data_IF_442101394754
#
_entry.id   IF_442101394754
#
_cell.length_a   1.000
_cell.length_b   1.000
_cell.length_c   1.000
_cell.angle_alpha   90.00
_cell.angle_beta   90.00
_cell.angle_gamma   90.00
#
_symmetry.space_group_name_H-M   'P 1'
#
loop_
_entity.id
_entity.type
_entity.pdbx_description
1 polymer ?
2 non-polymer ?
3 non-polymer ?
#
# COMPACT_ATOMS: atom_id res chain seq x y z
N UNK A 1 -29.02 1.99 -0.54
CA UNK A 1 -27.83 1.40 0.17
C UNK A 1 -26.68 1.27 -0.83
N UNK A 2 -25.50 1.77 -0.46
CA UNK A 2 -24.44 2.04 -1.44
C UNK A 2 -23.09 1.82 -0.75
N UNK A 3 -22.71 0.55 -0.61
CA UNK A 3 -21.62 0.13 0.27
C UNK A 3 -20.23 0.58 -0.19
N UNK A 4 -19.70 0.08 -1.31
CA UNK A 4 -18.28 0.27 -1.62
C UNK A 4 -18.02 0.27 -3.13
N UNK A 5 -18.72 1.14 -3.86
CA UNK A 5 -18.88 1.03 -5.29
C UNK A 5 -17.54 0.90 -6.04
N UNK A 6 -16.61 1.82 -5.81
CA UNK A 6 -15.43 1.87 -6.67
C UNK A 6 -14.55 0.63 -6.45
N UNK A 7 -14.46 0.21 -5.18
CA UNK A 7 -13.77 -1.01 -4.80
C UNK A 7 -14.30 -2.20 -5.60
N UNK A 8 -15.59 -2.15 -5.93
CA UNK A 8 -16.30 -3.26 -6.56
C UNK A 8 -15.62 -3.62 -7.86
N UNK A 9 -15.15 -2.63 -8.63
CA UNK A 9 -14.51 -3.02 -9.88
C UNK A 9 -13.35 -3.96 -9.54
N UNK A 10 -12.56 -3.59 -8.53
CA UNK A 10 -11.53 -4.48 -8.02
C UNK A 10 -12.10 -5.86 -7.71
N UNK A 11 -13.14 -5.89 -6.89
CA UNK A 11 -13.75 -7.12 -6.46
C UNK A 11 -14.12 -7.98 -7.67
N UNK A 12 -14.63 -7.35 -8.72
CA UNK A 12 -15.15 -8.13 -9.82
C UNK A 12 -14.03 -8.98 -10.38
N UNK A 13 -12.84 -8.38 -10.42
CA UNK A 13 -11.70 -9.10 -10.95
C UNK A 13 -11.58 -10.43 -10.22
N UNK A 14 -11.78 -10.40 -8.91
CA UNK A 14 -11.74 -11.61 -8.11
C UNK A 14 -12.84 -12.54 -8.58
N UNK A 15 -14.07 -12.03 -8.49
CA UNK A 15 -15.26 -12.85 -8.66
C UNK A 15 -15.16 -13.51 -10.02
N UNK A 16 -15.08 -12.66 -11.04
CA UNK A 16 -15.02 -13.07 -12.42
C UNK A 16 -14.02 -14.21 -12.58
N UNK A 17 -12.77 -14.00 -12.15
CA UNK A 17 -11.73 -14.99 -12.34
C UNK A 17 -12.18 -16.32 -11.79
N UNK A 18 -12.77 -16.24 -10.60
CA UNK A 18 -13.18 -17.45 -9.94
C UNK A 18 -14.32 -18.10 -10.71
N UNK A 19 -15.41 -17.37 -10.95
CA UNK A 19 -16.54 -18.02 -11.59
C UNK A 19 -16.12 -18.54 -12.94
N UNK A 20 -15.37 -17.74 -13.71
CA UNK A 20 -14.88 -18.18 -15.01
C UNK A 20 -14.15 -19.51 -14.85
N UNK A 21 -13.29 -19.62 -13.84
CA UNK A 21 -12.65 -20.90 -13.55
C UNK A 21 -13.71 -21.98 -13.39
N UNK A 22 -14.71 -21.67 -12.57
CA UNK A 22 -15.58 -22.72 -12.07
C UNK A 22 -16.43 -23.30 -13.19
N UNK A 23 -17.14 -22.44 -13.92
CA UNK A 23 -18.02 -22.90 -14.98
C UNK A 23 -17.22 -23.73 -15.98
N UNK A 24 -16.11 -23.15 -16.45
CA UNK A 24 -15.15 -23.82 -17.32
C UNK A 24 -14.99 -25.24 -16.83
N UNK A 25 -14.51 -25.37 -15.58
CA UNK A 25 -14.17 -26.66 -15.05
C UNK A 25 -15.35 -27.63 -15.03
N UNK A 26 -16.49 -27.23 -14.43
CA UNK A 26 -17.64 -28.13 -14.27
C UNK A 26 -18.18 -28.56 -15.63
N UNK A 27 -18.42 -27.58 -16.52
CA UNK A 27 -19.05 -27.86 -17.81
C UNK A 27 -18.18 -28.81 -18.65
N UNK A 28 -16.88 -28.50 -18.75
CA UNK A 28 -15.96 -29.28 -19.57
C UNK A 28 -15.34 -30.42 -18.76
N UNK A 29 -14.44 -30.09 -17.81
CA UNK A 29 -13.65 -31.11 -17.12
C UNK A 29 -13.40 -30.73 -15.67
N UNK A 30 -14.26 -31.11 -14.69
CA UNK A 30 -13.97 -30.88 -13.27
C UNK A 30 -13.17 -32.01 -12.62
N UNK A 31 -12.04 -32.38 -13.24
CA UNK A 31 -11.28 -33.55 -12.83
C UNK A 31 -10.76 -33.41 -11.39
N UNK A 32 -10.24 -32.23 -11.07
CA UNK A 32 -9.83 -31.91 -9.71
C UNK A 32 -10.72 -30.80 -9.15
N UNK A 33 -11.53 -31.17 -8.15
CA UNK A 33 -12.56 -30.29 -7.61
C UNK A 33 -11.97 -28.95 -7.15
N UNK A 34 -10.88 -28.98 -6.37
CA UNK A 34 -10.40 -27.78 -5.70
C UNK A 34 -9.39 -26.98 -6.53
N UNK A 35 -8.32 -27.63 -7.03
CA UNK A 35 -7.10 -26.93 -7.46
C UNK A 35 -7.27 -25.71 -8.37
N UNK A 36 -8.22 -25.78 -9.31
CA UNK A 36 -8.51 -24.70 -10.24
C UNK A 36 -8.67 -23.36 -9.52
N UNK A 37 -9.52 -23.40 -8.49
CA UNK A 37 -9.72 -22.22 -7.67
C UNK A 37 -8.40 -21.83 -7.02
N UNK A 38 -7.73 -22.80 -6.38
CA UNK A 38 -6.49 -22.50 -5.67
C UNK A 38 -5.57 -21.72 -6.60
N UNK A 39 -5.36 -22.28 -7.79
CA UNK A 39 -4.39 -21.75 -8.72
C UNK A 39 -4.80 -20.36 -9.19
N UNK A 40 -6.05 -20.18 -9.65
CA UNK A 40 -6.47 -18.85 -10.09
C UNK A 40 -6.38 -17.85 -8.95
N UNK A 41 -6.67 -18.34 -7.73
CA UNK A 41 -6.51 -17.50 -6.56
C UNK A 41 -5.07 -17.03 -6.48
N UNK A 42 -4.13 -17.95 -6.69
CA UNK A 42 -2.73 -17.58 -6.72
C UNK A 42 -2.46 -16.56 -7.84
N UNK A 43 -2.98 -16.83 -9.04
CA UNK A 43 -2.79 -15.92 -10.17
C UNK A 43 -3.12 -14.50 -9.72
N UNK A 44 -4.35 -14.36 -9.22
CA UNK A 44 -4.82 -13.09 -8.70
C UNK A 44 -3.77 -12.58 -7.72
N UNK A 45 -3.31 -13.46 -6.83
CA UNK A 45 -2.43 -13.05 -5.75
C UNK A 45 -1.26 -12.27 -6.33
N UNK A 46 -0.60 -12.84 -7.33
CA UNK A 46 0.57 -12.16 -7.85
C UNK A 46 0.12 -10.84 -8.44
N UNK A 47 -0.97 -10.92 -9.19
CA UNK A 47 -1.43 -9.78 -9.95
C UNK A 47 -1.66 -8.63 -8.97
N UNK A 48 -2.20 -8.94 -7.80
CA UNK A 48 -2.45 -7.87 -6.85
C UNK A 48 -1.11 -7.33 -6.35
N UNK A 49 -0.15 -8.24 -6.14
CA UNK A 49 1.14 -7.91 -5.58
C UNK A 49 1.84 -6.83 -6.40
N UNK A 50 1.42 -6.68 -7.64
CA UNK A 50 2.15 -5.96 -8.67
C UNK A 50 2.34 -4.49 -8.35
N UNK A 51 1.46 -3.90 -7.53
CA UNK A 51 1.44 -2.46 -7.37
C UNK A 51 1.13 -1.78 -8.71
N UNK A 52 0.35 -2.51 -9.54
CA UNK A 52 -0.11 -2.01 -10.83
C UNK A 52 -1.06 -0.86 -10.59
N UNK A 53 -0.80 0.35 -11.13
CA UNK A 53 -1.74 1.45 -11.01
C UNK A 53 -3.14 1.14 -11.53
N UNK A 54 -3.24 0.47 -12.68
CA UNK A 54 -4.53 0.27 -13.30
C UNK A 54 -5.45 -0.42 -12.29
N UNK A 55 -4.97 -1.51 -11.71
CA UNK A 55 -5.77 -2.18 -10.70
C UNK A 55 -5.71 -1.47 -9.35
N UNK A 56 -4.67 -0.66 -9.11
CA UNK A 56 -4.70 0.22 -7.94
C UNK A 56 -6.04 0.95 -7.97
N UNK A 57 -6.35 1.55 -9.11
CA UNK A 57 -7.60 2.28 -9.29
C UNK A 57 -8.77 1.37 -8.95
N UNK A 58 -8.76 0.15 -9.51
CA UNK A 58 -9.89 -0.77 -9.43
C UNK A 58 -10.13 -1.20 -7.97
N UNK A 59 -9.04 -1.55 -7.28
CA UNK A 59 -9.14 -1.91 -5.87
C UNK A 59 -8.96 -0.69 -4.99
N UNK A 60 -8.77 0.48 -5.61
CA UNK A 60 -8.88 1.77 -4.95
C UNK A 60 -7.55 2.29 -4.40
N UNK A 61 -7.00 1.67 -3.34
CA UNK A 61 -5.80 2.16 -2.67
C UNK A 61 -4.90 0.99 -2.26
N UNK A 62 -3.65 1.29 -1.83
CA UNK A 62 -2.76 0.22 -1.41
C UNK A 62 -3.36 -0.58 -0.28
N UNK A 63 -3.92 0.17 0.69
CA UNK A 63 -4.50 -0.44 1.86
C UNK A 63 -5.45 -1.53 1.40
N UNK A 64 -6.36 -1.17 0.49
CA UNK A 64 -7.31 -2.11 -0.08
C UNK A 64 -6.59 -3.24 -0.82
N UNK A 65 -5.67 -2.88 -1.72
CA UNK A 65 -4.96 -3.84 -2.55
C UNK A 65 -4.36 -4.95 -1.70
N UNK A 66 -3.53 -4.55 -0.72
CA UNK A 66 -2.83 -5.50 0.12
C UNK A 66 -3.80 -6.34 0.94
N UNK A 67 -4.93 -5.72 1.28
CA UNK A 67 -5.99 -6.41 1.98
C UNK A 67 -6.41 -7.60 1.13
N UNK A 68 -6.62 -7.36 -0.16
CA UNK A 68 -7.14 -8.40 -1.04
C UNK A 68 -6.07 -9.45 -1.27
N UNK A 69 -4.81 -9.00 -1.35
CA UNK A 69 -3.68 -9.91 -1.37
C UNK A 69 -3.82 -10.96 -0.27
N UNK A 70 -4.04 -10.50 0.98
CA UNK A 70 -4.22 -11.43 2.08
C UNK A 70 -5.45 -12.34 1.85
N UNK A 71 -6.56 -11.73 1.41
CA UNK A 71 -7.81 -12.46 1.18
C UNK A 71 -7.56 -13.67 0.27
N UNK A 72 -6.88 -13.43 -0.86
CA UNK A 72 -6.65 -14.48 -1.84
C UNK A 72 -5.72 -15.53 -1.24
N UNK A 73 -4.65 -15.08 -0.58
CA UNK A 73 -3.69 -15.99 0.02
C UNK A 73 -4.39 -16.96 0.97
N UNK A 74 -5.20 -16.42 1.90
CA UNK A 74 -5.99 -17.22 2.83
C UNK A 74 -6.71 -18.32 2.05
N UNK A 75 -7.54 -17.90 1.07
CA UNK A 75 -8.39 -18.83 0.35
C UNK A 75 -7.51 -19.94 -0.21
N UNK A 76 -6.44 -19.50 -0.90
CA UNK A 76 -5.54 -20.41 -1.57
C UNK A 76 -5.07 -21.48 -0.59
N UNK A 77 -4.49 -21.05 0.52
CA UNK A 77 -3.77 -22.04 1.31
C UNK A 77 -4.76 -23.01 1.93
N UNK A 78 -5.92 -22.51 2.39
CA UNK A 78 -6.86 -23.45 2.96
C UNK A 78 -7.19 -24.47 1.88
N UNK A 79 -7.38 -24.01 0.66
CA UNK A 79 -7.73 -24.95 -0.40
C UNK A 79 -6.59 -25.93 -0.65
N UNK A 80 -5.33 -25.52 -0.44
CA UNK A 80 -4.23 -26.47 -0.58
C UNK A 80 -4.30 -27.56 0.47
N UNK A 81 -4.79 -27.22 1.65
CA UNK A 81 -5.13 -28.24 2.63
C UNK A 81 -6.01 -29.30 1.96
N UNK A 82 -7.14 -28.89 1.36
CA UNK A 82 -8.08 -29.88 0.87
C UNK A 82 -7.47 -30.65 -0.29
N UNK A 83 -6.64 -29.98 -1.09
CA UNK A 83 -5.98 -30.70 -2.16
C UNK A 83 -5.02 -31.73 -1.57
N UNK A 84 -4.29 -31.33 -0.53
CA UNK A 84 -3.41 -32.25 0.16
C UNK A 84 -4.17 -33.41 0.81
N UNK A 85 -5.41 -33.17 1.27
CA UNK A 85 -6.37 -34.22 1.67
C UNK A 85 -6.61 -35.16 0.50
N UNK A 86 -6.72 -34.61 -0.72
CA UNK A 86 -7.06 -35.38 -1.91
C UNK A 86 -5.87 -36.24 -2.31
N UNK A 87 -4.67 -35.93 -1.80
CA UNK A 87 -3.49 -36.73 -2.04
C UNK A 87 -3.58 -38.06 -1.29
N UNK A 88 -3.81 -38.00 0.02
CA UNK A 88 -3.90 -39.21 0.84
C UNK A 88 -2.62 -39.60 1.61
N UNK A 89 -1.46 -39.51 0.95
CA UNK A 89 -0.18 -39.82 1.60
C UNK A 89 0.89 -38.78 1.26
N UNK A 90 1.48 -38.16 2.30
CA UNK A 90 2.23 -36.91 2.21
C UNK A 90 3.46 -37.00 1.31
N UNK A 91 4.27 -38.04 1.51
CA UNK A 91 5.49 -38.21 0.74
C UNK A 91 5.15 -38.56 -0.71
N UNK A 92 4.47 -39.70 -0.90
CA UNK A 92 4.03 -40.16 -2.21
C UNK A 92 5.15 -40.90 -2.94
N UNK A 93 4.98 -41.08 -4.26
CA UNK A 93 6.04 -41.64 -5.10
C UNK A 93 7.27 -40.74 -5.03
N UNK A 94 7.01 -39.43 -5.00
CA UNK A 94 8.04 -38.40 -4.94
C UNK A 94 8.52 -38.11 -6.37
N UNK A 95 8.00 -38.88 -7.35
CA UNK A 95 8.25 -38.63 -8.76
C UNK A 95 7.74 -37.23 -9.09
N UNK A 96 6.56 -36.90 -8.55
CA UNK A 96 5.94 -35.61 -8.76
C UNK A 96 5.32 -35.10 -7.45
N UNK A 97 4.52 -35.97 -6.80
CA UNK A 97 3.84 -35.68 -5.54
C UNK A 97 4.71 -34.87 -4.56
N UNK A 98 5.99 -35.24 -4.44
CA UNK A 98 6.87 -34.57 -3.50
C UNK A 98 7.09 -33.10 -3.92
N UNK A 99 7.11 -32.84 -5.23
CA UNK A 99 7.15 -31.47 -5.73
C UNK A 99 6.03 -30.63 -5.13
N UNK A 100 4.78 -31.11 -5.26
CA UNK A 100 3.63 -30.43 -4.68
C UNK A 100 3.85 -30.21 -3.18
N UNK A 101 4.21 -31.29 -2.48
CA UNK A 101 4.38 -31.38 -1.04
C UNK A 101 5.39 -30.32 -0.56
N UNK A 102 6.55 -30.33 -1.22
CA UNK A 102 7.69 -29.49 -0.89
C UNK A 102 7.30 -28.02 -1.02
N UNK A 103 6.56 -27.72 -2.09
CA UNK A 103 6.06 -26.38 -2.34
C UNK A 103 5.24 -25.92 -1.14
N UNK A 104 4.27 -26.74 -0.72
CA UNK A 104 3.40 -26.31 0.36
C UNK A 104 4.19 -26.22 1.66
N UNK A 105 5.21 -27.07 1.83
CA UNK A 105 6.08 -26.97 3.01
C UNK A 105 6.58 -25.54 3.18
N UNK A 106 7.18 -25.02 2.11
CA UNK A 106 7.78 -23.71 2.17
C UNK A 106 6.69 -22.64 2.25
N UNK A 107 5.67 -22.77 1.42
CA UNK A 107 4.55 -21.82 1.41
C UNK A 107 4.01 -21.67 2.82
N UNK A 108 3.57 -22.80 3.38
CA UNK A 108 3.02 -22.85 4.72
C UNK A 108 3.97 -22.15 5.69
N UNK A 109 5.25 -22.54 5.72
CA UNK A 109 6.21 -21.96 6.64
C UNK A 109 6.13 -20.44 6.60
N UNK A 110 6.24 -19.86 5.38
CA UNK A 110 6.35 -18.43 5.16
C UNK A 110 5.03 -17.73 5.46
N UNK A 111 3.94 -18.28 4.96
CA UNK A 111 2.65 -17.66 5.20
C UNK A 111 2.40 -17.67 6.69
N UNK A 112 2.87 -18.72 7.36
CA UNK A 112 2.71 -18.79 8.80
C UNK A 112 3.66 -17.79 9.47
N UNK A 113 4.73 -17.37 8.76
CA UNK A 113 5.51 -16.27 9.31
C UNK A 113 4.72 -14.97 9.26
N UNK A 114 3.75 -14.82 8.34
CA UNK A 114 3.10 -13.53 8.11
C UNK A 114 2.79 -12.78 9.40
N UNK A 115 2.04 -13.44 10.30
CA UNK A 115 1.65 -12.89 11.60
C UNK A 115 2.92 -12.54 12.39
N UNK A 116 3.71 -13.58 12.72
CA UNK A 116 4.90 -13.51 13.57
C UNK A 116 5.99 -12.64 12.93
N UNK A 117 6.11 -12.68 11.59
CA UNK A 117 7.21 -12.02 10.90
C UNK A 117 7.03 -10.51 10.88
N UNK A 118 5.77 -10.14 10.62
CA UNK A 118 5.36 -8.74 10.61
C UNK A 118 5.40 -8.17 12.02
N UNK A 119 5.40 -9.04 13.05
CA UNK A 119 5.61 -8.58 14.41
C UNK A 119 6.83 -7.67 14.45
N UNK A 120 7.99 -8.25 14.13
CA UNK A 120 9.27 -7.59 14.35
C UNK A 120 10.12 -7.69 13.08
N UNK A 121 10.58 -6.52 12.62
CA UNK A 121 11.61 -6.35 11.61
C UNK A 121 11.15 -6.96 10.28
N UNK A 122 10.90 -6.10 9.29
CA UNK A 122 10.25 -6.48 8.03
C UNK A 122 11.27 -6.56 6.90
N UNK A 123 12.52 -6.24 7.23
CA UNK A 123 13.59 -6.29 6.24
C UNK A 123 13.80 -7.74 5.86
N UNK A 124 14.00 -8.57 6.89
CA UNK A 124 14.07 -10.01 6.73
C UNK A 124 12.86 -10.51 5.97
N UNK A 125 11.70 -10.06 6.43
CA UNK A 125 10.44 -10.46 5.84
C UNK A 125 10.45 -10.19 4.34
N UNK A 126 11.11 -9.10 3.89
CA UNK A 126 11.22 -8.85 2.46
C UNK A 126 11.77 -10.10 1.78
N UNK A 127 12.97 -10.50 2.19
CA UNK A 127 13.69 -11.54 1.47
C UNK A 127 12.98 -12.90 1.59
N UNK A 128 12.65 -13.29 2.82
CA UNK A 128 11.96 -14.54 3.12
C UNK A 128 10.70 -14.70 2.27
N UNK A 129 9.87 -13.66 2.30
CA UNK A 129 8.61 -13.67 1.58
C UNK A 129 8.88 -14.04 0.13
N UNK A 130 9.95 -13.46 -0.43
CA UNK A 130 10.30 -13.66 -1.82
C UNK A 130 10.55 -15.14 -2.11
N UNK A 131 10.94 -15.90 -1.08
CA UNK A 131 11.18 -17.32 -1.25
C UNK A 131 9.91 -18.03 -1.73
N UNK A 132 8.75 -17.44 -1.41
CA UNK A 132 7.45 -17.91 -1.89
C UNK A 132 7.52 -18.19 -3.38
N UNK A 133 8.21 -17.29 -4.09
CA UNK A 133 8.29 -17.45 -5.53
C UNK A 133 8.82 -18.83 -5.88
N UNK A 134 9.99 -19.16 -5.33
CA UNK A 134 10.63 -20.44 -5.64
C UNK A 134 9.60 -21.55 -5.48
N UNK A 135 8.91 -21.52 -4.34
CA UNK A 135 7.90 -22.52 -4.02
C UNK A 135 6.81 -22.55 -5.10
N UNK A 136 6.39 -21.38 -5.60
CA UNK A 136 5.40 -21.32 -6.67
C UNK A 136 5.90 -22.05 -7.91
N UNK A 137 7.18 -21.85 -8.26
CA UNK A 137 7.74 -22.54 -9.41
C UNK A 137 7.54 -24.04 -9.23
N UNK A 138 7.88 -24.54 -8.04
CA UNK A 138 7.77 -25.96 -7.79
C UNK A 138 6.33 -26.40 -8.04
N UNK A 139 5.36 -25.59 -7.59
CA UNK A 139 3.94 -25.84 -7.78
C UNK A 139 3.58 -26.03 -9.26
N UNK A 140 4.10 -25.13 -10.09
CA UNK A 140 3.86 -25.21 -11.52
C UNK A 140 4.42 -26.51 -12.10
N UNK A 141 5.66 -26.85 -11.71
CA UNK A 141 6.29 -28.08 -12.16
C UNK A 141 5.42 -29.29 -11.78
N UNK A 142 4.94 -29.32 -10.52
CA UNK A 142 4.03 -30.37 -10.07
C UNK A 142 2.97 -30.60 -11.15
N UNK A 143 2.22 -29.56 -11.49
CA UNK A 143 1.03 -29.78 -12.30
C UNK A 143 1.43 -30.03 -13.74
N UNK A 144 2.36 -29.22 -14.26
CA UNK A 144 2.74 -29.37 -15.65
C UNK A 144 3.31 -30.77 -15.90
N UNK A 145 4.17 -31.24 -14.98
CA UNK A 145 4.78 -32.55 -15.13
C UNK A 145 3.70 -33.62 -15.24
N UNK A 146 2.59 -33.42 -14.52
CA UNK A 146 1.53 -34.42 -14.48
C UNK A 146 0.61 -34.29 -15.70
N UNK A 147 -0.02 -33.12 -15.88
CA UNK A 147 -1.02 -32.96 -16.92
C UNK A 147 -0.47 -32.20 -18.14
N UNK A 148 0.51 -32.81 -18.81
CA UNK A 148 1.10 -32.20 -20.00
C UNK A 148 0.10 -31.97 -21.14
N UNK A 149 -0.48 -33.07 -21.62
CA UNK A 149 -1.34 -33.10 -22.80
C UNK A 149 -2.40 -32.00 -22.75
N UNK A 150 -3.20 -32.02 -21.68
CA UNK A 150 -4.38 -31.17 -21.59
C UNK A 150 -3.99 -29.69 -21.61
N UNK A 151 -2.84 -29.34 -21.03
CA UNK A 151 -2.40 -27.95 -20.97
C UNK A 151 -2.03 -27.44 -22.36
N UNK A 152 -1.50 -28.32 -23.20
CA UNK A 152 -1.06 -27.89 -24.54
C UNK A 152 -2.20 -27.97 -25.54
N UNK A 153 -3.41 -28.33 -25.08
CA UNK A 153 -4.59 -28.42 -25.94
C UNK A 153 -5.19 -27.04 -26.19
N UNK A 154 -6.33 -27.07 -26.88
CA UNK A 154 -7.17 -25.94 -27.24
C UNK A 154 -8.27 -25.80 -26.20
N UNK A 155 -8.33 -26.69 -25.21
CA UNK A 155 -9.46 -26.68 -24.30
C UNK A 155 -9.50 -25.37 -23.53
N UNK A 156 -10.71 -24.89 -23.22
CA UNK A 156 -10.75 -23.64 -22.48
C UNK A 156 -9.96 -23.83 -21.20
N UNK A 157 -10.03 -25.03 -20.64
CA UNK A 157 -9.17 -25.41 -19.53
C UNK A 157 -7.77 -24.95 -19.86
N UNK A 158 -7.27 -25.47 -20.97
CA UNK A 158 -5.89 -25.24 -21.32
C UNK A 158 -5.58 -23.76 -21.48
N UNK A 159 -6.43 -22.99 -22.18
CA UNK A 159 -6.12 -21.58 -22.34
C UNK A 159 -6.20 -20.85 -20.99
N UNK A 160 -7.27 -21.16 -20.24
CA UNK A 160 -7.53 -20.50 -18.97
C UNK A 160 -6.29 -20.67 -18.09
N UNK A 161 -5.80 -21.90 -18.03
CA UNK A 161 -4.59 -22.22 -17.31
C UNK A 161 -3.46 -21.33 -17.80
N UNK A 162 -3.19 -21.44 -19.10
CA UNK A 162 -2.08 -20.74 -19.71
C UNK A 162 -2.06 -19.28 -19.28
N UNK A 163 -3.17 -18.60 -19.58
CA UNK A 163 -3.34 -17.18 -19.32
C UNK A 163 -3.13 -16.87 -17.84
N UNK A 164 -3.90 -17.53 -16.96
CA UNK A 164 -3.91 -17.12 -15.57
C UNK A 164 -2.57 -17.38 -14.91
N UNK A 165 -1.97 -18.53 -15.23
CA UNK A 165 -0.65 -18.85 -14.72
C UNK A 165 0.34 -17.82 -15.23
N UNK A 166 0.27 -17.57 -16.53
CA UNK A 166 1.25 -16.74 -17.20
C UNK A 166 1.23 -15.33 -16.61
N UNK A 167 0.04 -14.74 -16.48
CA UNK A 167 -0.10 -13.44 -15.84
C UNK A 167 0.62 -13.49 -14.51
N UNK A 168 0.24 -14.48 -13.69
CA UNK A 168 0.85 -14.70 -12.38
C UNK A 168 2.37 -14.74 -12.47
N UNK A 169 2.89 -15.48 -13.44
CA UNK A 169 4.32 -15.66 -13.60
C UNK A 169 4.98 -14.34 -13.91
N UNK A 170 4.43 -13.67 -14.94
CA UNK A 170 4.95 -12.43 -15.47
C UNK A 170 5.02 -11.43 -14.32
N UNK A 171 3.88 -11.24 -13.66
CA UNK A 171 3.81 -10.46 -12.45
C UNK A 171 4.89 -10.90 -11.48
N UNK A 172 4.93 -12.20 -11.17
CA UNK A 172 5.87 -12.73 -10.19
C UNK A 172 7.29 -12.26 -10.50
N UNK A 173 7.73 -12.61 -11.72
CA UNK A 173 9.06 -12.33 -12.20
C UNK A 173 9.34 -10.85 -12.00
N UNK A 174 8.42 -10.06 -12.55
CA UNK A 174 8.43 -8.61 -12.51
C UNK A 174 8.61 -8.11 -11.08
N UNK A 175 7.79 -8.63 -10.16
CA UNK A 175 7.80 -8.05 -8.83
C UNK A 175 9.05 -8.50 -8.08
N UNK A 176 9.50 -9.72 -8.34
CA UNK A 176 10.74 -10.18 -7.71
C UNK A 176 11.89 -9.32 -8.21
N UNK A 177 12.11 -9.29 -9.53
CA UNK A 177 13.34 -8.68 -9.96
C UNK A 177 13.16 -7.38 -10.75
N UNK A 178 11.94 -6.86 -10.96
CA UNK A 178 11.83 -5.82 -11.98
C UNK A 178 11.28 -4.48 -11.47
N UNK A 179 10.26 -4.53 -10.61
CA UNK A 179 9.57 -3.32 -10.17
C UNK A 179 10.58 -2.30 -9.65
N UNK A 180 11.54 -2.79 -8.85
CA UNK A 180 12.54 -1.93 -8.26
C UNK A 180 13.32 -1.23 -9.36
N UNK A 181 13.82 -2.00 -10.32
CA UNK A 181 14.68 -1.39 -11.33
C UNK A 181 13.90 -0.62 -12.40
N UNK A 182 12.72 -1.05 -12.88
CA UNK A 182 12.02 -0.25 -13.89
C UNK A 182 11.25 0.92 -13.27
N UNK A 183 10.79 0.77 -12.02
CA UNK A 183 9.93 1.77 -11.42
C UNK A 183 10.72 2.89 -10.75
N UNK A 184 11.85 2.60 -10.11
CA UNK A 184 12.61 3.63 -9.40
C UNK A 184 13.35 4.60 -10.34
N UNK A 185 13.49 4.31 -11.66
CA UNK A 185 14.35 5.11 -12.56
C UNK A 185 14.08 6.60 -12.63
N UNK A 186 12.83 7.00 -12.33
CA UNK A 186 12.56 8.46 -12.16
C UNK A 186 13.75 8.85 -11.33
N UNK A 187 14.48 9.88 -11.73
CA UNK A 187 15.76 10.02 -11.03
C UNK A 187 15.82 11.27 -10.18
N UNK A 188 16.80 11.30 -9.28
CA UNK A 188 16.86 12.36 -8.29
C UNK A 188 18.22 12.51 -7.62
N UNK A 189 18.42 13.74 -7.16
CA UNK A 189 19.53 14.13 -6.32
C UNK A 189 18.92 14.85 -5.12
N UNK A 190 19.57 14.76 -3.96
CA UNK A 190 19.09 15.47 -2.78
C UNK A 190 19.55 16.93 -2.85
N UNK A 191 19.06 17.80 -1.95
CA UNK A 191 19.34 19.23 -2.08
C UNK A 191 19.73 19.85 -0.74
N UNK A 192 18.85 19.67 0.25
CA UNK A 192 19.01 20.28 1.56
C UNK A 192 18.47 19.28 2.58
N UNK A 193 19.15 19.19 3.74
CA UNK A 193 18.70 18.33 4.81
C UNK A 193 18.54 19.15 6.09
N UNK A 194 17.35 19.06 6.68
CA UNK A 194 16.88 20.04 7.63
C UNK A 194 16.29 19.28 8.82
N UNK A 195 16.47 19.83 10.02
CA UNK A 195 16.30 19.07 11.24
C UNK A 195 15.21 19.68 12.11
N UNK A 196 14.20 18.87 12.46
CA UNK A 196 13.02 19.34 13.17
C UNK A 196 12.65 18.36 14.28
N UNK A 197 12.62 18.91 15.50
CA UNK A 197 12.66 18.11 16.72
C UNK A 197 13.72 17.03 16.61
N UNK A 198 13.30 15.79 16.79
CA UNK A 198 14.16 14.64 16.91
C UNK A 198 13.41 13.53 16.19
N UNK A 199 12.09 13.67 16.29
CA UNK A 199 11.10 13.01 15.46
C UNK A 199 11.49 13.17 13.99
N UNK A 200 12.04 14.32 13.59
CA UNK A 200 11.79 14.62 12.20
C UNK A 200 12.99 15.18 11.45
N UNK A 201 13.10 14.74 10.20
CA UNK A 201 13.94 15.38 9.20
C UNK A 201 13.11 15.70 7.96
N UNK A 202 13.43 16.82 7.30
CA UNK A 202 12.89 17.08 5.97
C UNK A 202 14.03 17.21 4.97
N UNK A 203 13.73 16.80 3.74
CA UNK A 203 14.72 16.72 2.69
C UNK A 203 14.12 17.35 1.43
N UNK A 204 14.98 18.08 0.70
CA UNK A 204 14.66 18.67 -0.59
C UNK A 204 15.45 17.95 -1.67
N UNK A 205 14.84 17.83 -2.86
CA UNK A 205 15.28 16.91 -3.90
C UNK A 205 15.03 17.58 -5.25
N UNK A 206 15.99 17.41 -6.15
CA UNK A 206 15.87 17.89 -7.52
C UNK A 206 16.02 16.71 -8.48
N UNK A 207 15.34 16.82 -9.62
CA UNK A 207 15.07 15.65 -10.44
C UNK A 207 15.48 15.88 -11.88
N UNK A 208 16.13 14.83 -12.41
CA UNK A 208 16.62 14.72 -13.77
C UNK A 208 15.48 14.95 -14.76
N UNK A 209 14.26 14.67 -14.29
CA UNK A 209 13.04 14.83 -15.06
C UNK A 209 12.03 15.54 -14.16
N UNK A 210 11.23 16.51 -14.69
CA UNK A 210 10.19 17.14 -13.88
C UNK A 210 9.00 16.20 -13.65
N UNK A 211 8.44 16.26 -12.44
CA UNK A 211 7.58 15.22 -11.91
C UNK A 211 6.12 15.70 -11.86
N UNK A 212 5.19 14.75 -11.64
CA UNK A 212 3.75 15.02 -11.58
C UNK A 212 3.10 14.12 -10.53
N UNK A 213 2.08 14.65 -9.86
CA UNK A 213 1.27 13.91 -8.88
C UNK A 213 0.03 14.73 -8.55
N UNK A 214 -1.05 14.05 -8.11
CA UNK A 214 -2.22 14.73 -7.60
C UNK A 214 -1.99 15.11 -6.13
N UNK A 215 -2.43 16.31 -5.71
CA UNK A 215 -2.08 16.90 -4.42
C UNK A 215 -2.60 16.07 -3.26
N UNK A 216 -1.66 15.48 -2.52
CA UNK A 216 -2.00 14.65 -1.36
C UNK A 216 -1.51 13.21 -1.46
N UNK A 217 -0.98 12.83 -2.64
CA UNK A 217 -0.62 11.45 -2.92
C UNK A 217 0.72 11.10 -2.25
N UNK A 218 1.23 9.92 -2.59
CA UNK A 218 2.39 9.36 -1.93
C UNK A 218 3.20 8.52 -2.91
N UNK A 219 4.46 8.28 -2.52
CA UNK A 219 5.38 7.52 -3.35
C UNK A 219 6.36 6.74 -2.49
N UNK A 220 7.12 5.84 -3.11
CA UNK A 220 8.19 5.11 -2.44
C UNK A 220 9.55 5.54 -2.96
N UNK A 221 10.52 5.50 -2.05
CA UNK A 221 11.79 6.20 -2.21
C UNK A 221 12.95 5.26 -1.90
N UNK A 222 13.92 5.31 -2.83
CA UNK A 222 15.08 4.43 -2.88
C UNK A 222 16.34 5.26 -3.15
N UNK A 223 17.44 4.84 -2.51
CA UNK A 223 18.66 5.63 -2.38
C UNK A 223 19.88 4.82 -2.80
N UNK A 224 20.87 5.49 -3.42
CA UNK A 224 22.20 4.91 -3.61
C UNK A 224 23.20 5.70 -2.76
N UNK A 225 23.86 5.04 -1.78
CA UNK A 225 24.82 5.70 -0.90
C UNK A 225 25.61 4.67 -0.09
N UNK A 226 26.38 5.17 0.90
CA UNK A 226 27.30 4.48 1.80
C UNK A 226 26.55 3.78 2.92
N UNK A 227 26.60 2.43 2.88
CA UNK A 227 25.97 1.57 3.88
C UNK A 227 24.56 2.04 4.24
N UNK A 228 23.80 2.42 3.22
CA UNK A 228 22.44 2.90 3.42
C UNK A 228 21.54 2.01 2.59
N UNK A 229 20.65 1.25 3.25
CA UNK A 229 19.74 0.38 2.52
C UNK A 229 18.87 1.22 1.60
N UNK A 230 18.79 0.76 0.35
CA UNK A 230 18.16 1.48 -0.74
C UNK A 230 16.66 1.14 -0.79
N UNK A 231 16.22 0.18 0.02
CA UNK A 231 14.92 -0.43 -0.16
C UNK A 231 13.81 0.62 -0.17
N UNK A 232 12.79 0.51 -1.05
CA UNK A 232 11.76 1.55 -1.17
C UNK A 232 10.96 1.61 0.13
N UNK A 233 10.65 2.83 0.55
CA UNK A 233 9.81 2.98 1.73
C UNK A 233 8.75 4.03 1.43
N UNK A 234 7.50 3.80 1.88
CA UNK A 234 6.41 4.74 1.65
C UNK A 234 6.55 6.12 2.28
N UNK A 235 6.20 7.13 1.46
CA UNK A 235 6.33 8.53 1.80
C UNK A 235 5.28 9.35 1.08
N UNK A 236 4.87 10.40 1.78
CA UNK A 236 3.86 11.32 1.34
C UNK A 236 4.55 12.67 1.21
N UNK A 237 4.28 13.32 0.08
CA UNK A 237 5.07 14.47 -0.34
C UNK A 237 5.01 15.56 0.73
N UNK A 238 6.09 16.35 0.80
CA UNK A 238 6.08 17.59 1.55
C UNK A 238 6.22 18.81 0.63
N UNK A 239 6.72 18.60 -0.60
CA UNK A 239 6.59 19.59 -1.66
C UNK A 239 6.87 18.97 -3.03
N UNK A 240 6.24 19.51 -4.08
CA UNK A 240 6.54 19.08 -5.43
C UNK A 240 5.93 19.95 -6.54
N UNK A 241 6.81 20.47 -7.41
CA UNK A 241 6.42 20.96 -8.72
C UNK A 241 7.63 20.89 -9.65
N UNK A 242 7.37 20.57 -10.92
CA UNK A 242 8.42 20.58 -11.93
C UNK A 242 9.57 19.67 -11.54
N UNK A 243 10.80 20.16 -11.67
CA UNK A 243 11.99 19.37 -11.36
C UNK A 243 12.13 19.12 -9.86
N UNK A 244 11.22 19.68 -9.05
CA UNK A 244 11.51 19.93 -7.64
C UNK A 244 10.55 19.20 -6.71
N UNK A 245 11.10 18.72 -5.57
CA UNK A 245 10.44 17.74 -4.70
C UNK A 245 10.96 17.79 -3.25
N UNK A 246 10.07 17.55 -2.29
CA UNK A 246 10.44 17.60 -0.87
C UNK A 246 9.72 16.50 -0.11
N UNK A 247 10.46 15.77 0.75
CA UNK A 247 9.83 14.77 1.60
C UNK A 247 10.17 14.97 3.08
N UNK A 248 9.21 14.59 3.90
CA UNK A 248 9.31 14.80 5.34
C UNK A 248 9.15 13.46 6.05
N UNK A 249 9.97 13.25 7.10
CA UNK A 249 10.11 11.94 7.72
C UNK A 249 10.16 12.10 9.23
N UNK A 250 9.44 11.23 9.94
CA UNK A 250 9.56 11.10 11.39
C UNK A 250 10.32 9.81 11.70
N UNK A 251 11.13 9.85 12.76
CA UNK A 251 12.32 9.01 12.94
C UNK A 251 12.01 7.52 12.98
N UNK A 252 10.75 7.14 13.20
CA UNK A 252 10.28 5.76 13.10
C UNK A 252 11.28 4.79 13.73
N UNK A 253 11.55 3.71 13.00
CA UNK A 253 12.56 2.73 13.36
C UNK A 253 13.82 2.93 12.52
N UNK A 254 14.59 1.85 12.40
CA UNK A 254 16.02 1.95 12.15
C UNK A 254 16.36 2.75 10.88
N UNK A 255 15.65 2.49 9.77
CA UNK A 255 15.99 3.11 8.50
C UNK A 255 15.73 4.60 8.58
N UNK A 256 14.65 4.94 9.27
CA UNK A 256 14.25 6.31 9.36
C UNK A 256 15.20 7.03 10.30
N UNK A 257 15.59 6.36 11.39
CA UNK A 257 16.63 6.86 12.29
C UNK A 257 17.87 7.17 11.47
N UNK A 258 18.19 6.26 10.55
CA UNK A 258 19.35 6.36 9.68
C UNK A 258 19.32 7.68 8.91
N UNK A 259 18.22 7.99 8.22
CA UNK A 259 18.18 9.25 7.50
C UNK A 259 18.11 10.43 8.46
N UNK A 260 17.51 10.23 9.65
CA UNK A 260 17.38 11.33 10.59
C UNK A 260 18.77 11.88 10.93
N UNK A 261 19.67 11.00 11.35
CA UNK A 261 20.95 11.48 11.84
C UNK A 261 22.12 11.12 10.93
N UNK A 262 21.89 10.55 9.74
CA UNK A 262 23.07 10.15 9.00
C UNK A 262 23.14 10.68 7.58
N UNK A 263 22.00 10.90 6.91
CA UNK A 263 22.00 10.98 5.46
C UNK A 263 23.02 12.01 4.94
N UNK A 264 24.03 11.53 4.21
CA UNK A 264 25.00 12.39 3.54
C UNK A 264 24.25 13.31 2.58
N UNK A 265 24.63 14.59 2.58
CA UNK A 265 23.87 15.66 1.95
C UNK A 265 23.78 15.49 0.43
N UNK A 266 24.67 14.67 -0.12
CA UNK A 266 24.67 14.34 -1.54
C UNK A 266 24.37 12.87 -1.77
N UNK A 267 23.39 12.61 -2.64
CA UNK A 267 23.03 11.24 -2.95
C UNK A 267 22.19 11.18 -4.21
N UNK A 268 22.20 9.98 -4.81
CA UNK A 268 21.51 9.63 -6.03
C UNK A 268 20.30 8.79 -5.63
N UNK A 269 19.12 9.22 -6.09
CA UNK A 269 17.91 8.76 -5.46
C UNK A 269 16.84 8.55 -6.52
N UNK A 270 15.89 7.68 -6.18
CA UNK A 270 15.02 7.06 -7.15
C UNK A 270 13.62 6.94 -6.56
N UNK A 271 12.63 7.02 -7.44
CA UNK A 271 11.24 7.32 -7.12
C UNK A 271 10.38 6.47 -8.03
N UNK A 272 9.43 5.71 -7.46
CA UNK A 272 8.68 4.80 -8.28
C UNK A 272 7.57 5.54 -9.03
N UNK A 273 6.56 6.04 -8.31
CA UNK A 273 5.45 6.72 -8.95
C UNK A 273 4.54 7.29 -7.89
N UNK A 274 3.53 8.07 -8.32
CA UNK A 274 2.49 8.56 -7.43
C UNK A 274 1.45 7.47 -7.25
N UNK A 275 0.87 7.47 -6.04
CA UNK A 275 -0.12 6.50 -5.63
C UNK A 275 -1.03 7.12 -4.58
N UNK A 276 -2.17 6.46 -4.32
CA UNK A 276 -3.02 6.74 -3.17
C UNK A 276 -4.15 7.70 -3.51
N UNK A 277 -5.15 7.78 -2.63
CA UNK A 277 -6.34 8.51 -3.04
C UNK A 277 -6.82 9.52 -2.01
N UNK A 278 -5.87 10.22 -1.36
CA UNK A 278 -6.17 11.37 -0.52
C UNK A 278 -6.16 12.65 -1.38
N UNK A 279 -6.89 12.59 -2.51
CA UNK A 279 -6.87 13.63 -3.52
C UNK A 279 -7.60 14.88 -3.02
N UNK A 280 -6.83 15.82 -2.48
CA UNK A 280 -7.35 17.04 -1.91
C UNK A 280 -8.19 17.77 -2.96
N UNK A 281 -7.55 17.98 -4.12
CA UNK A 281 -8.14 18.76 -5.19
C UNK A 281 -9.53 18.25 -5.56
N UNK A 282 -9.70 16.92 -5.53
CA UNK A 282 -10.94 16.28 -5.92
C UNK A 282 -12.01 16.42 -4.84
N UNK A 283 -11.57 16.58 -3.58
CA UNK A 283 -12.49 16.72 -2.46
C UNK A 283 -13.49 17.86 -2.66
N UNK A 284 -14.59 17.80 -1.88
CA UNK A 284 -15.70 18.74 -2.01
C UNK A 284 -15.23 20.17 -1.78
N UNK A 285 -16.17 21.09 -2.03
CA UNK A 285 -16.01 22.53 -1.95
C UNK A 285 -15.47 22.94 -0.57
N UNK A 286 -15.93 22.22 0.45
CA UNK A 286 -15.48 22.34 1.83
C UNK A 286 -14.75 21.06 2.23
N UNK A 287 -13.58 21.22 2.85
CA UNK A 287 -12.72 20.10 3.23
C UNK A 287 -12.21 20.31 4.66
N UNK A 288 -12.24 19.23 5.45
CA UNK A 288 -11.93 19.30 6.87
C UNK A 288 -10.80 18.32 7.17
N UNK A 289 -9.76 18.82 7.86
CA UNK A 289 -8.46 18.21 7.87
C UNK A 289 -8.08 17.77 9.27
N UNK A 290 -7.59 16.55 9.40
CA UNK A 290 -7.14 16.06 10.69
C UNK A 290 -5.79 15.38 10.55
N UNK A 291 -4.82 15.84 11.34
CA UNK A 291 -3.45 15.36 11.26
C UNK A 291 -2.94 14.90 12.61
N UNK A 292 -2.49 13.65 12.69
CA UNK A 292 -1.60 13.25 13.76
C UNK A 292 -0.25 13.83 13.42
N UNK A 293 0.42 14.43 14.41
CA UNK A 293 1.39 15.49 14.17
C UNK A 293 2.51 15.03 13.24
N UNK A 294 3.19 14.00 13.72
CA UNK A 294 4.22 13.28 13.00
C UNK A 294 3.82 13.00 11.55
N UNK A 295 2.51 12.83 11.32
CA UNK A 295 2.01 12.43 10.01
C UNK A 295 1.23 13.51 9.28
N UNK A 296 1.74 14.75 9.31
CA UNK A 296 0.99 15.87 8.75
C UNK A 296 1.45 16.20 7.34
N UNK A 297 2.37 15.39 6.81
CA UNK A 297 3.10 15.76 5.61
C UNK A 297 2.19 16.03 4.40
N UNK A 298 1.15 15.21 4.14
CA UNK A 298 0.34 15.41 2.93
C UNK A 298 -0.22 16.84 2.94
N UNK A 299 -0.91 17.15 4.04
CA UNK A 299 -1.49 18.47 4.26
C UNK A 299 -0.47 19.56 3.91
N UNK A 300 0.71 19.46 4.53
CA UNK A 300 1.81 20.38 4.30
C UNK A 300 1.99 20.54 2.80
N UNK A 301 2.05 19.41 2.08
CA UNK A 301 2.33 19.40 0.66
C UNK A 301 1.29 20.24 -0.06
N UNK A 302 0.01 20.04 0.26
CA UNK A 302 -0.98 20.84 -0.41
C UNK A 302 -0.90 22.33 -0.03
N UNK A 303 -0.50 22.64 1.21
CA UNK A 303 -0.36 24.02 1.63
C UNK A 303 0.75 24.70 0.84
N UNK A 304 1.87 24.00 0.65
CA UNK A 304 3.02 24.59 0.00
C UNK A 304 2.75 24.81 -1.49
N UNK A 305 2.09 23.85 -2.13
CA UNK A 305 1.63 24.03 -3.50
C UNK A 305 0.30 24.77 -3.45
N UNK A 306 0.04 25.62 -4.46
CA UNK A 306 -1.14 26.47 -4.49
C UNK A 306 -1.16 27.36 -3.26
N UNK A 307 -0.76 28.65 -3.36
CA UNK A 307 -0.73 29.53 -2.19
C UNK A 307 -2.10 30.05 -1.79
N UNK A 308 -3.14 29.88 -2.62
CA UNK A 308 -4.49 30.28 -2.23
C UNK A 308 -5.45 29.09 -2.23
N UNK A 309 -6.34 29.01 -1.23
CA UNK A 309 -7.22 27.86 -1.06
C UNK A 309 -8.20 27.72 -2.22
N UNK A 310 -8.53 26.47 -2.55
CA UNK A 310 -9.60 26.16 -3.48
C UNK A 310 -10.87 26.76 -2.92
N UNK A 311 -11.09 26.47 -1.63
CA UNK A 311 -12.27 26.86 -0.88
C UNK A 311 -11.94 26.73 0.60
N UNK A 312 -12.81 27.28 1.47
CA UNK A 312 -12.51 27.39 2.89
C UNK A 312 -12.35 25.99 3.49
N UNK A 313 -11.39 25.82 4.41
CA UNK A 313 -11.07 24.51 4.99
C UNK A 313 -10.87 24.64 6.49
N UNK A 314 -11.46 23.69 7.22
CA UNK A 314 -11.29 23.57 8.66
C UNK A 314 -10.16 22.58 8.92
N UNK A 315 -9.14 22.99 9.68
CA UNK A 315 -7.97 22.14 9.90
C UNK A 315 -7.60 22.01 11.38
N UNK A 316 -7.35 20.76 11.80
CA UNK A 316 -6.97 20.39 13.15
C UNK A 316 -5.72 19.50 13.11
N UNK A 317 -4.72 19.78 13.97
CA UNK A 317 -3.45 19.05 14.02
C UNK A 317 -2.99 18.80 15.47
N UNK A 318 -2.67 17.54 15.77
CA UNK A 318 -2.40 17.09 17.14
C UNK A 318 -0.97 16.62 17.30
N UNK A 319 -0.28 17.20 18.27
CA UNK A 319 1.18 17.12 18.29
C UNK A 319 1.71 16.94 19.71
N UNK A 320 0.83 16.89 20.71
CA UNK A 320 1.12 16.69 22.13
C UNK A 320 1.73 17.90 22.85
N UNK A 321 2.83 18.47 22.33
CA UNK A 321 3.48 19.64 22.94
C UNK A 321 4.63 20.12 22.07
N UNK A 322 5.13 21.36 22.26
CA UNK A 322 6.14 21.93 21.36
C UNK A 322 7.27 20.92 21.19
N UNK A 323 7.47 20.16 22.27
CA UNK A 323 8.49 19.15 22.46
C UNK A 323 8.43 18.15 21.31
N UNK A 324 7.22 17.83 20.86
CA UNK A 324 7.00 17.00 19.67
C UNK A 324 6.63 17.85 18.45
N UNK A 325 6.08 19.05 18.70
CA UNK A 325 5.48 19.88 17.67
C UNK A 325 6.51 20.29 16.64
N UNK A 326 6.13 20.13 15.37
CA UNK A 326 6.96 20.49 14.24
C UNK A 326 6.12 21.33 13.28
N UNK A 327 6.79 22.15 12.45
CA UNK A 327 6.20 22.88 11.33
C UNK A 327 5.34 24.04 11.81
N UNK A 328 5.35 24.29 13.12
CA UNK A 328 4.47 25.28 13.70
C UNK A 328 4.55 26.60 12.92
N UNK A 329 5.78 27.08 12.71
CA UNK A 329 6.01 28.38 12.13
C UNK A 329 5.50 28.41 10.68
N UNK A 330 5.78 27.36 9.91
CA UNK A 330 5.34 27.33 8.52
C UNK A 330 3.81 27.36 8.41
N UNK A 331 3.13 26.65 9.32
CA UNK A 331 1.68 26.69 9.39
C UNK A 331 1.24 28.13 9.63
N UNK A 332 1.90 28.76 10.59
CA UNK A 332 1.54 30.08 11.07
C UNK A 332 1.63 31.10 9.93
N UNK A 333 2.69 31.01 9.10
CA UNK A 333 2.84 31.80 7.89
C UNK A 333 1.58 31.65 7.05
N UNK A 334 1.19 30.39 6.86
CA UNK A 334 0.02 30.13 6.05
C UNK A 334 -1.19 30.91 6.57
N UNK A 335 -1.48 30.74 7.86
CA UNK A 335 -2.63 31.35 8.50
C UNK A 335 -2.70 32.86 8.22
N UNK A 336 -1.57 33.54 8.48
CA UNK A 336 -1.43 34.98 8.38
C UNK A 336 -1.80 35.43 6.96
N UNK A 337 -1.30 34.67 5.99
CA UNK A 337 -1.46 35.02 4.59
C UNK A 337 -2.82 34.55 4.08
N UNK A 338 -3.44 33.59 4.77
CA UNK A 338 -4.60 32.89 4.24
C UNK A 338 -5.85 33.09 5.07
N UNK A 339 -6.66 34.11 4.70
CA UNK A 339 -7.94 34.38 5.35
C UNK A 339 -8.90 33.21 5.23
N UNK A 340 -8.88 32.46 4.12
CA UNK A 340 -9.91 31.47 3.86
C UNK A 340 -9.82 30.28 4.80
N UNK A 341 -8.78 30.28 5.65
CA UNK A 341 -8.33 29.09 6.35
C UNK A 341 -8.70 29.12 7.82
N UNK A 342 -9.25 28.01 8.33
CA UNK A 342 -9.54 27.84 9.76
C UNK A 342 -8.60 26.79 10.35
N UNK A 343 -7.94 27.14 11.45
CA UNK A 343 -6.77 26.42 11.95
C UNK A 343 -6.86 26.20 13.46
N UNK A 344 -6.74 24.94 13.88
CA UNK A 344 -6.79 24.53 15.27
C UNK A 344 -5.60 23.61 15.55
N UNK A 345 -4.82 23.88 16.62
CA UNK A 345 -3.56 23.18 16.88
C UNK A 345 -3.53 22.64 18.30
N UNK A 346 -3.18 21.34 18.49
CA UNK A 346 -3.41 20.71 19.78
C UNK A 346 -2.16 20.11 20.45
N UNK A 347 -1.74 20.74 21.56
CA UNK A 347 -0.85 20.18 22.59
C UNK A 347 -1.62 19.21 23.48
N UNK A 348 -1.73 17.96 23.03
CA UNK A 348 -2.45 16.94 23.76
C UNK A 348 -1.94 16.82 25.19
N UNK A 349 -0.77 17.41 25.46
CA UNK A 349 -0.16 17.39 26.78
C UNK A 349 -1.10 18.02 27.81
N UNK A 350 -1.71 19.13 27.42
CA UNK A 350 -2.55 19.87 28.36
C UNK A 350 -4.01 19.65 27.95
N UNK A 351 -4.87 19.38 28.93
CA UNK A 351 -6.25 19.04 28.63
C UNK A 351 -6.29 17.66 28.01
N UNK A 352 -5.52 17.45 26.92
CA UNK A 352 -5.41 16.13 26.32
C UNK A 352 -5.64 16.14 24.82
N UNK A 353 -6.11 14.99 24.29
CA UNK A 353 -6.35 14.72 22.87
C UNK A 353 -7.75 15.20 22.50
N UNK A 354 -8.11 15.14 21.20
CA UNK A 354 -9.37 15.68 20.69
C UNK A 354 -10.47 14.62 20.51
N UNK A 355 -11.69 14.85 21.06
CA UNK A 355 -12.91 14.08 20.79
C UNK A 355 -14.02 14.98 20.22
N UNK A 356 -14.85 14.51 19.26
CA UNK A 356 -15.72 15.36 18.46
C UNK A 356 -17.19 15.39 18.90
N UNK A 357 -17.52 14.66 19.97
CA UNK A 357 -18.86 14.63 20.56
C UNK A 357 -19.36 16.06 20.77
N UNK A 358 -18.59 16.84 21.55
CA UNK A 358 -18.78 18.27 21.74
C UNK A 358 -18.13 19.05 20.59
N UNK A 359 -18.46 18.64 19.35
CA UNK A 359 -18.07 19.36 18.15
C UNK A 359 -19.16 19.22 17.09
N UNK A 360 -19.39 20.33 16.35
CA UNK A 360 -20.16 20.39 15.14
C UNK A 360 -19.29 21.02 14.06
N UNK A 361 -19.37 20.41 12.87
CA UNK A 361 -18.54 20.71 11.72
C UNK A 361 -19.39 20.44 10.48
N UNK A 362 -19.42 21.34 9.46
CA UNK A 362 -20.43 21.27 8.39
C UNK A 362 -20.39 19.95 7.61
N UNK A 363 -21.51 19.23 7.68
CA UNK A 363 -21.73 17.95 7.02
C UNK A 363 -21.31 18.05 5.56
N UNK A 364 -21.70 19.16 4.92
CA UNK A 364 -21.34 19.43 3.50
C UNK A 364 -19.87 19.81 3.44
N UNK A 365 -19.00 18.83 3.66
CA UNK A 365 -17.56 19.03 3.69
C UNK A 365 -16.93 17.64 3.74
N UNK A 366 -16.04 17.34 2.79
CA UNK A 366 -15.20 16.15 2.87
C UNK A 366 -14.23 16.26 4.03
N UNK A 367 -14.05 15.18 4.79
CA UNK A 367 -13.12 15.18 5.90
C UNK A 367 -11.93 14.32 5.54
N UNK A 368 -10.72 14.89 5.69
CA UNK A 368 -9.47 14.25 5.33
C UNK A 368 -8.69 13.97 6.60
N UNK A 369 -8.22 12.73 6.79
CA UNK A 369 -7.57 12.37 8.04
C UNK A 369 -6.32 11.54 7.79
N UNK A 370 -5.19 11.99 8.35
CA UNK A 370 -3.97 11.21 8.30
C UNK A 370 -3.30 11.12 9.67
N UNK A 371 -3.20 9.92 10.23
CA UNK A 371 -2.52 9.88 11.51
C UNK A 371 -1.99 8.50 11.89
N UNK A 372 -1.49 8.37 13.14
CA UNK A 372 -1.24 7.06 13.73
C UNK A 372 -2.60 6.39 13.59
N UNK A 373 -2.55 5.13 13.12
CA UNK A 373 -3.75 4.44 12.68
C UNK A 373 -4.73 4.31 13.85
N UNK A 374 -4.23 4.23 15.09
CA UNK A 374 -5.13 3.98 16.21
C UNK A 374 -6.15 5.10 16.31
N UNK A 375 -5.61 6.31 16.51
CA UNK A 375 -6.37 7.52 16.64
C UNK A 375 -7.28 7.64 15.42
N UNK A 376 -6.72 7.48 14.23
CA UNK A 376 -7.47 7.69 13.00
C UNK A 376 -8.72 6.82 12.96
N UNK A 377 -8.60 5.56 13.37
CA UNK A 377 -9.71 4.63 13.28
C UNK A 377 -10.78 5.04 14.30
N UNK A 378 -10.31 5.42 15.50
CA UNK A 378 -11.18 5.85 16.59
C UNK A 378 -11.98 7.07 16.15
N UNK A 379 -11.21 8.08 15.74
CA UNK A 379 -11.73 9.36 15.28
C UNK A 379 -12.84 9.10 14.28
N UNK A 380 -12.48 8.34 13.25
CA UNK A 380 -13.41 8.06 12.17
C UNK A 380 -14.73 7.61 12.79
N UNK A 381 -14.63 6.59 13.64
CA UNK A 381 -15.83 5.97 14.14
C UNK A 381 -16.69 6.99 14.90
N UNK A 382 -16.07 7.82 15.75
CA UNK A 382 -16.81 8.84 16.47
C UNK A 382 -17.39 9.90 15.53
N UNK A 383 -16.70 10.24 14.44
CA UNK A 383 -17.28 11.19 13.51
C UNK A 383 -18.45 10.55 12.79
N UNK A 384 -18.35 9.27 12.46
CA UNK A 384 -19.51 8.58 11.88
C UNK A 384 -20.69 8.73 12.82
N UNK A 385 -20.43 8.53 14.12
CA UNK A 385 -21.44 8.67 15.16
C UNK A 385 -22.03 10.09 15.14
N UNK A 386 -21.23 11.09 14.75
CA UNK A 386 -21.73 12.45 14.54
C UNK A 386 -22.69 12.48 13.34
N UNK A 387 -22.28 11.99 12.16
CA UNK A 387 -23.16 12.21 11.01
C UNK A 387 -22.76 11.41 9.77
N UNK A 388 -23.59 10.43 9.33
CA UNK A 388 -23.40 9.76 8.05
C UNK A 388 -23.65 10.65 6.84
N UNK A 389 -24.40 11.74 7.04
CA UNK A 389 -24.64 12.72 5.98
C UNK A 389 -23.34 13.47 5.68
N UNK A 390 -22.31 13.34 6.53
CA UNK A 390 -20.99 13.91 6.29
C UNK A 390 -20.12 12.93 5.48
N UNK A 391 -19.07 13.47 4.84
CA UNK A 391 -18.21 12.77 3.89
C UNK A 391 -16.80 12.63 4.48
N UNK A 392 -16.30 11.39 4.61
CA UNK A 392 -15.17 11.14 5.48
C UNK A 392 -14.14 10.20 4.86
N UNK A 393 -12.86 10.61 4.83
CA UNK A 393 -11.77 9.70 4.46
C UNK A 393 -10.61 9.74 5.44
N UNK A 394 -10.05 8.56 5.67
CA UNK A 394 -9.17 8.37 6.79
C UNK A 394 -8.07 7.39 6.41
N UNK A 395 -6.84 7.78 6.70
CA UNK A 395 -5.76 6.85 6.47
C UNK A 395 -4.78 6.75 7.61
N UNK A 396 -4.28 5.51 7.80
CA UNK A 396 -3.21 5.14 8.71
C UNK A 396 -2.13 4.33 7.99
N UNK A 397 -0.88 4.68 8.29
CA UNK A 397 0.25 4.24 7.49
C UNK A 397 0.68 2.82 7.84
N UNK A 398 0.17 1.81 7.13
CA UNK A 398 0.63 0.44 7.30
C UNK A 398 0.53 -0.30 5.97
N UNK A 399 0.61 -1.64 6.02
CA UNK A 399 0.84 -2.41 4.82
C UNK A 399 0.17 -3.78 4.91
X LIG B 1 10.78 0.10 11.16
X LIG B 1 12.14 0.32 11.75
X LIG B 1 10.32 -1.31 11.03
X LIG B 1 9.70 0.94 11.97
X LIG B 1 8.94 1.97 11.28
X LIG B 1 7.55 1.47 10.97
X LIG B 1 7.26 1.70 9.56
X LIG B 1 7.28 -0.02 11.21
X LIG B 1 5.98 -0.22 11.76
X LIG B 1 7.39 -0.63 9.81
X LIG B 1 6.66 -1.82 9.65
X LIG B 1 6.84 0.50 8.95
X LIG B 1 7.33 0.51 7.57
X LIG B 1 7.95 1.54 6.94
X LIG B 1 8.28 1.26 5.70
X LIG B 1 7.85 -0.03 5.51
X LIG B 1 7.91 -0.91 4.42
X LIG B 1 8.44 -0.58 3.24
X LIG B 1 7.38 -2.14 4.57
X LIG B 1 6.84 -2.47 5.76
X LIG B 1 6.73 -1.73 6.86
X LIG B 1 7.26 -0.51 6.67
X LIG B 1 6.72 8.12 6.81
X LIG B 1 7.23 9.36 6.82
X LIG B 1 8.13 9.67 7.60
X LIG B 1 6.80 10.33 5.96
X LIG B 1 5.82 10.08 5.04
X LIG B 1 5.46 10.98 4.29
X LIG B 1 5.24 8.81 5.01
X LIG B 1 4.29 8.56 4.15
X LIG B 1 3.74 7.30 4.14
X LIG B 1 2.72 7.03 3.22
X LIG B 1 2.12 5.78 3.18
X LIG B 1 1.02 5.52 2.18
X LIG B 1 2.56 4.76 4.06
X LIG B 1 1.93 3.40 4.02
X LIG B 1 3.58 5.02 4.95
X LIG B 1 4.18 6.29 5.01
X LIG B 1 5.20 6.58 5.92
X LIG B 1 5.77 7.84 5.94
X LIG B 1 5.69 5.55 6.84
X LIG B 1 7.08 5.09 6.45
X LIG B 1 6.99 3.93 5.64
X LIG B 1 7.91 4.81 7.70
X LIG B 1 7.85 5.95 8.57
X LIG B 1 9.38 4.45 7.46
X LIG B 1 9.54 3.90 6.14
X LIG B 1 9.90 3.50 8.49
X LIG B 1 10.86 2.55 7.95
X LIG B 1 11.81 1.74 8.96
X LIG B 1 12.39 2.72 9.93
X LIG B 1 12.72 0.86 8.18
X LIG B 1 10.74 0.83 9.73
X LIG C 1 -2.56 -33.48 -9.09
X LIG C 1 -0.58 -34.29 -4.73
X LIG C 1 -0.35 -29.51 -4.04
X LIG C 1 -2.88 -28.79 -8.11
X LIG C 1 -1.99 -34.10 -7.99
X LIG C 1 -1.78 -35.50 -7.83
X LIG C 1 -1.24 -35.75 -6.62
X LIG C 1 -1.10 -34.48 -6.00
X LIG C 1 -0.84 -37.12 -6.04
X LIG C 1 -2.07 -36.55 -8.88
X LIG C 1 -0.72 -36.83 -9.57
X LIG C 1 0.10 -37.88 -8.83
X LIG C 1 -0.36 -38.55 -7.86
X LIG C 1 1.27 -38.09 -9.23
X LIG C 1 -0.35 -33.04 -4.16
X LIG C 1 0.32 -32.85 -2.91
X LIG C 1 0.40 -31.51 -2.69
X LIG C 1 -0.23 -30.88 -3.87
X LIG C 1 0.82 -33.96 -2.01
X LIG C 1 1.06 -30.73 -1.58
X LIG C 1 1.62 -31.28 -0.50
X LIG C 1 -1.00 -28.85 -5.09
X LIG C 1 -1.20 -27.48 -5.21
X LIG C 1 -1.93 -27.27 -6.38
X LIG C 1 -2.18 -28.54 -6.95
X LIG C 1 -0.69 -26.47 -4.22
X LIG C 1 -2.41 -26.03 -7.04
X LIG C 1 -2.17 -24.83 -6.63
X LIG C 1 -3.00 -30.05 -8.68
X LIG C 1 -3.64 -30.21 -10.01
X LIG C 1 -3.53 -31.51 -10.31
X LIG C 1 -2.84 -32.14 -9.14
X LIG C 1 -4.24 -29.12 -10.84
X LIG C 1 -4.02 -32.17 -11.59
X LIG C 1 -5.22 -31.45 -12.21
X LIG C 1 -4.88 -31.14 -13.66
X LIG C 1 -3.70 -31.02 -14.05
X LIG C 1 -5.80 -30.98 -14.51
X LIG C 1 -1.62 -33.48 -6.83
X LIG C 1 -0.65 -31.84 -4.68
X LIG C 1 -1.63 -29.47 -6.14
X LIG C 1 -2.55 -31.21 -8.19
X LIG C 1 -1.63 -31.52 -6.51
X LIG D 1 4.61 -8.79 -0.47
X LIG D 1 2.13 -10.60 3.29
X LIG D 1 0.19 -13.90 0.32
X LIG D 1 3.15 -12.45 -3.23
X LIG D 1 4.05 -8.97 0.79
X LIG D 1 4.28 -8.14 1.93
X LIG D 1 3.61 -8.64 2.99
X LIG D 1 2.94 -9.79 2.52
X LIG D 1 3.56 -8.06 4.42
X LIG D 1 5.11 -6.89 1.95
X LIG D 1 4.27 -5.82 1.23
X LIG D 1 5.02 -5.17 0.06
X LIG D 1 4.96 -5.62 -1.12
X LIG D 1 5.71 -4.17 0.32
X LIG D 1 1.39 -11.67 2.80
X LIG D 1 0.44 -12.40 3.59
X LIG D 1 -0.13 -13.35 2.77
X LIG D 1 0.50 -13.13 1.44
X LIG D 1 0.15 -12.16 5.05
X LIG D 1 -1.23 -14.34 3.03
X LIG D 1 -2.10 -14.26 4.05
X LIG D 1 0.80 -13.80 -0.93
X LIG D 1 0.55 -14.63 -2.03
X LIG D 1 1.41 -14.22 -3.05
X LIG D 1 2.18 -13.13 -2.54
X LIG D 1 -0.46 -15.75 -2.02
X LIG D 1 1.60 -14.69 -4.44
X LIG D 1 0.88 -15.61 -5.01
X LIG D 1 3.80 -11.33 -2.71
X LIG D 1 4.72 -10.55 -3.57
X LIG D 1 5.11 -9.50 -2.83
X LIG D 1 4.43 -9.68 -1.50
X LIG D 1 5.08 -10.86 -4.99
X LIG D 1 6.06 -8.38 -3.26
X LIG D 1 7.51 -8.67 -2.90
X LIG D 1 8.35 -7.46 -3.30
X LIG D 1 8.82 -7.35 -4.46
X LIG D 1 8.56 -6.54 -2.49
X LIG D 1 3.26 -10.01 1.18
X LIG D 1 1.38 -12.14 1.55
X LIG D 1 1.81 -12.93 -1.25
X LIG D 1 3.66 -10.79 -1.49
X LIG D 1 2.56 -11.43 -0.03
#
# INVERSE_FOLDING_TARGET
MEFSMKSVKGLLFIIASFILTLLTWMNTSPQFMIPGLALTSLSLTFILATRLPLLESWFHSLEKVYTVHKFTAFLSIILLIFHNFSMGGLWGSRLAAQFGNLAIYIFASIILVAYLGKYIQYEAWRWIHRLVYLAYILGLFHIYMIMGNRLLTFNLLSFLVGSYALLGLLAGFYIIFLYQKISFPYLGKITHLKRLNHDTREIQIHLSRPFNYQSGQFAFLKIFQEGFESAPHPFSISGGHGQTLYFTVKTSGDHTKNIYDNLQAGSKVTLDRAYGHMIIEEGRENQVWIAGGIGITPFISYIREHPILDKQVHFYYSFRGDENAVYLDLLRNYAQKNPNFELHLIDSTKDGYLNFEQKEVPEHATVYMCGPISMMKALAKQIKKQNPKTELIYEGWKFK
FDA PA O1A O2A O5B C5B C4B O4B C3B O3B C2B O2B C1B N9A C8A N7A C5A C6A N6A N1A C2A N3A C4A N1 C2 O2 N3 C4 O4 C4X N5 C5X C6 C7 C7M C8 C8M C9 C9A N10 C10 C1' C2' O2' C3' O3' C4' O4' C5' O5' P O1P O2P O3P
HEM CHA CHB CHC CHD C1A C2A C3A C4A CMA CAA CBA CGA O1A O2A C1B C2B C3B C4B CMB CAB CBB C1C C2C C3C C4C CMC CAC CBC C1D C2D C3D C4D CMD CAD CBD CGD O1D O2D NA NB NC ND FE
HEM CHA CHB CHC CHD C1A C2A C3A C4A CMA CAA CBA CGA O1A O2A C1B C2B C3B C4B CMB CAB CBB C1C C2C C3C C4C CMC CAC CBC C1D C2D C3D C4D CMD CAD CBD CGD O1D O2D NA NB NC ND FE
#
